data_IF_642584940465
#
_entry.id   IF_642584940465
#
_cell.length_a   1.000
_cell.length_b   1.000
_cell.length_c   1.000
_cell.angle_alpha   90.00
_cell.angle_beta   90.00
_cell.angle_gamma   90.00
#
_symmetry.space_group_name_H-M   'P 1'
#
loop_
_entity.id
_entity.type
_entity.pdbx_description
1 polymer ?
#
# COMPACT_ATOMS: atom_id res chain seq x y z
N UNK A 1 -11.46 -8.97 12.34
CA UNK A 1 -12.25 -9.50 10.80
C UNK A 1 -12.10 -7.92 9.92
N UNK A 2 -13.35 -7.36 10.49
CA UNK A 2 -13.87 -6.46 9.47
C UNK A 2 -13.15 -5.05 9.46
N UNK A 3 -12.38 -4.91 10.52
CA UNK A 3 -11.76 -3.36 10.89
C UNK A 3 -10.65 -3.06 10.18
N UNK A 4 -9.51 -4.10 9.87
CA UNK A 4 -8.35 -3.82 9.24
C UNK A 4 -8.22 -3.54 8.18
N UNK A 5 -9.42 -3.53 6.83
CA UNK A 5 -9.27 -2.95 5.95
C UNK A 5 -9.38 -1.35 6.03
N UNK A 6 -10.55 -0.92 6.91
CA UNK A 6 -10.96 0.37 7.14
C UNK A 6 -9.59 1.01 7.79
N UNK A 7 -8.52 0.45 8.50
CA UNK A 7 -7.78 1.20 9.04
C UNK A 7 -6.42 1.58 7.35
N UNK A 8 -6.43 0.82 6.61
CA UNK A 8 -5.70 1.44 5.36
C UNK A 8 -6.43 2.43 4.54
N UNK A 9 -7.38 2.12 4.75
CA UNK A 9 -8.40 3.53 3.89
C UNK A 9 -8.53 4.28 4.89
N UNK A 10 -8.80 4.72 5.77
CA UNK A 10 -8.53 6.25 6.90
C UNK A 10 -7.27 6.33 7.14
N UNK A 11 -6.34 6.10 6.86
CA UNK A 11 -5.18 6.73 6.98
C UNK A 11 -4.56 7.43 5.80
N UNK A 12 -5.46 6.20 4.47
CA UNK A 12 -4.70 7.75 3.07
C UNK A 12 -5.57 8.96 3.50
N UNK A 13 -7.36 8.63 3.62
CA UNK A 13 -7.64 9.88 3.60
C UNK A 13 -7.36 10.83 4.48
N UNK A 14 -6.87 11.04 5.52
CA UNK A 14 -6.64 12.09 6.67
C UNK A 14 -5.15 12.39 6.05
N UNK A 15 -4.38 11.84 5.02
CA UNK A 15 -3.12 12.73 4.88
C UNK A 15 -3.31 13.72 3.73
N UNK A 16 -3.88 13.53 3.11
CA UNK A 16 -4.55 14.38 1.70
C UNK A 16 -5.45 15.80 2.60
N UNK A 17 -6.36 15.79 3.35
CA UNK A 17 -7.10 17.15 3.45
C UNK A 17 -6.80 18.33 4.33
N UNK A 18 -5.48 18.01 4.91
CA UNK A 18 -5.30 19.23 5.92
C UNK A 18 -3.83 19.22 5.71
N UNK A 19 -2.76 20.32 6.62
CA UNK A 19 -0.94 19.90 6.29
C UNK A 19 -0.45 21.18 5.22
N UNK A 20 -0.99 22.53 5.51
CA UNK A 20 0.15 23.56 4.44
C UNK A 20 1.36 24.00 6.12
N UNK A 21 2.37 22.42 6.24
CA UNK A 21 3.67 23.16 7.34
C UNK A 21 4.73 23.80 6.58
N UNK A 22 5.44 24.77 7.43
CA UNK A 22 6.39 25.55 7.48
C UNK A 22 7.64 24.54 7.23
N UNK A 23 8.42 24.61 6.44
CA UNK A 23 9.48 23.65 6.73
C UNK A 23 10.98 24.78 7.21
N UNK A 24 11.49 23.86 8.11
CA UNK A 24 12.81 25.03 9.10
C UNK A 24 14.40 25.23 7.78
N UNK A 25 14.21 24.39 7.08
CA UNK A 25 15.79 24.34 6.16
C UNK A 25 14.62 24.39 4.19
N UNK A 26 14.59 25.58 3.80
CA UNK A 26 14.37 25.39 2.55
C UNK A 26 14.82 24.32 1.48
N UNK A 27 16.20 23.88 1.63
CA UNK A 27 16.51 23.15 0.73
C UNK A 27 16.15 21.56 0.94
N UNK A 28 15.94 21.27 2.44
CA UNK A 28 15.21 20.02 3.07
C UNK A 28 13.62 19.89 2.64
N UNK A 29 13.48 21.11 2.42
CA UNK A 29 12.08 21.07 2.56
C UNK A 29 11.01 21.07 1.17
N UNK A 30 12.25 21.42 0.09
CA UNK A 30 11.88 21.09 -1.43
C UNK A 30 12.52 19.58 -1.51
N UNK A 31 12.89 18.90 -1.17
CA UNK A 31 13.15 17.43 -1.61
C UNK A 31 12.35 16.86 -0.96
N UNK A 32 11.65 16.93 0.14
CA UNK A 32 10.65 16.61 0.71
C UNK A 32 9.53 16.64 -0.08
N UNK A 33 8.61 17.76 -0.30
CA UNK A 33 7.61 18.09 -1.19
C UNK A 33 7.86 17.18 -2.40
N UNK A 34 9.19 17.44 -2.98
CA UNK A 34 9.54 16.73 -4.31
C UNK A 34 9.01 15.11 -4.10
N UNK A 35 9.42 14.92 -3.08
CA UNK A 35 9.03 13.22 -2.78
C UNK A 35 7.51 12.70 -2.61
N UNK A 36 6.96 14.14 -1.87
CA UNK A 36 5.75 13.81 -1.38
C UNK A 36 4.59 14.44 -2.77
N UNK A 37 5.18 14.75 -3.37
CA UNK A 37 4.28 15.49 -5.07
C UNK A 37 4.33 13.64 -5.46
N UNK A 38 5.50 12.87 -5.77
CA UNK A 38 5.39 11.87 -6.19
C UNK A 38 4.55 10.78 -5.28
N UNK A 39 4.50 11.12 -4.15
CA UNK A 39 3.73 9.75 -3.03
C UNK A 39 1.95 10.16 -3.64
N UNK A 40 1.64 11.52 -3.90
CA UNK A 40 0.34 11.93 -4.25
C UNK A 40 0.14 11.44 -5.44
N UNK A 41 0.47 11.93 -6.32
CA UNK A 41 0.17 11.49 -7.52
C UNK A 41 0.12 10.13 -7.86
N UNK A 42 0.78 9.41 -7.37
CA UNK A 42 1.23 7.62 -7.80
C UNK A 42 1.15 6.96 -6.51
N UNK A 43 1.66 6.93 -5.43
CA UNK A 43 1.51 6.49 -4.19
C UNK A 43 0.12 5.91 -3.71
N UNK A 44 -0.49 6.92 -3.27
CA UNK A 44 -1.57 7.05 -2.61
C UNK A 44 -2.54 6.41 -3.63
N UNK A 45 -2.63 6.89 -4.71
CA UNK A 45 -4.22 6.53 -5.53
C UNK A 45 -3.17 4.85 -6.17
N UNK A 46 -2.50 4.58 -6.29
CA UNK A 46 -2.08 2.85 -6.13
C UNK A 46 -1.91 2.35 -5.18
N UNK A 47 -2.13 2.88 -3.80
CA UNK A 47 -2.35 2.07 -2.41
C UNK A 47 -3.99 1.99 -2.50
N UNK A 48 -5.26 2.69 -2.94
CA UNK A 48 -6.35 3.07 -2.78
C UNK A 48 -7.07 1.90 -3.64
N UNK A 49 -5.95 1.76 -4.72
CA UNK A 49 -6.83 1.12 -5.65
C UNK A 49 -6.23 -0.47 -5.37
N UNK A 50 -5.07 -0.73 -4.50
CA UNK A 50 -4.90 -2.12 -3.87
C UNK A 50 -6.05 -2.08 -3.00
N UNK A 51 -6.02 -1.30 -1.70
CA UNK A 51 -7.00 -1.48 -1.18
C UNK A 51 -8.70 -1.86 -1.55
N UNK A 52 -9.05 -1.47 -2.12
CA UNK A 52 -10.22 -1.64 -2.55
C UNK A 52 -10.61 -3.46 -3.80
N UNK A 53 -8.91 -3.60 -4.26
CA UNK A 53 -8.76 -4.98 -4.72
C UNK A 53 -8.89 -5.67 -3.94
N UNK A 54 -7.93 -5.66 -2.83
CA UNK A 54 -8.03 -6.74 -1.61
C UNK A 54 -9.26 -6.67 -1.12
N UNK A 55 -9.97 -5.54 -0.46
CA UNK A 55 -11.46 -5.85 0.16
C UNK A 55 -12.50 -6.40 -0.92
N UNK A 56 -12.37 -6.00 -2.27
CA UNK A 56 -13.30 -6.93 -3.04
C UNK A 56 -12.96 -8.02 -3.13
N UNK A 57 -11.86 -8.40 -3.20
CA UNK A 57 -11.50 -10.11 -2.86
C UNK A 57 -12.07 -10.66 -2.11
N UNK A 58 -12.05 -10.02 -0.46
CA UNK A 58 -12.26 -10.70 0.64
C UNK A 58 -13.55 -10.61 0.31
N UNK A 59 -14.56 -10.14 0.02
CA UNK A 59 -16.01 -10.04 0.11
C UNK A 59 -16.32 -11.03 -0.92
N UNK A 60 -15.88 -11.39 -1.90
CA UNK A 60 -16.33 -12.11 -3.00
C UNK A 60 -15.81 -13.71 -2.43
N UNK A 61 -14.77 -13.85 -1.80
CA UNK A 61 -14.52 -14.98 -0.78
C UNK A 61 -15.43 -15.43 -0.02
N UNK A 62 -15.94 -14.31 0.58
CA UNK A 62 -16.98 -14.81 1.57
C UNK A 62 -18.33 -14.92 0.98
N UNK A 63 -18.88 -14.30 -0.12
CA UNK A 63 -19.55 -14.53 -0.94
C UNK A 63 -19.51 -15.80 -1.95
N UNK A 64 -18.43 -17.01 -1.42
CA UNK A 64 -18.22 -18.08 -2.79
C UNK A 64 -17.72 -17.38 -4.37
N UNK A 65 -17.95 -16.10 -4.28
CA UNK A 65 -17.91 -15.83 -5.83
C UNK A 65 -16.41 -15.14 -5.82
N UNK A 66 -15.55 -15.46 -5.64
CA UNK A 66 -14.46 -15.38 -5.58
C UNK A 66 -13.52 -15.73 -6.98
N UNK A 67 -13.62 -17.04 -6.92
CA UNK A 67 -13.39 -17.51 -8.61
C UNK A 67 -13.97 -16.60 -9.86
N UNK A 68 -14.83 -16.72 -9.71
CA UNK A 68 -16.27 -15.79 -11.06
C UNK A 68 -15.51 -14.59 -10.79
N UNK A 69 -15.07 -13.42 -10.17
CA UNK A 69 -14.56 -12.33 -9.81
C UNK A 69 -13.42 -12.38 -10.23
N UNK A 70 -12.35 -12.91 -9.84
CA UNK A 70 -11.03 -13.24 -9.91
C UNK A 70 -10.71 -13.67 -11.46
N UNK A 71 -11.60 -14.65 -11.91
CA UNK A 71 -11.05 -15.56 -13.40
C UNK A 71 -11.72 -14.91 -14.44
N UNK A 72 -13.03 -14.45 -14.20
CA UNK A 72 -14.48 -14.02 -15.25
C UNK A 72 -14.49 -13.06 -15.35
N UNK A 73 -14.26 -11.75 -13.91
CA UNK A 73 -14.88 -9.98 -13.96
C UNK A 73 -13.04 -9.49 -14.50
N UNK A 74 -12.19 -10.36 -14.55
CA UNK A 74 -11.50 -9.63 -14.69
C UNK A 74 -10.19 -9.08 -13.47
N UNK A 75 -10.61 -10.03 -11.96
CA UNK A 75 -9.97 -9.31 -10.79
C UNK A 75 -8.39 -10.00 -10.85
N UNK A 76 -8.14 -10.96 -11.54
CA UNK A 76 -6.92 -11.30 -12.12
C UNK A 76 -5.80 -10.31 -12.94
N UNK A 77 -6.32 -9.61 -13.96
CA UNK A 77 -5.76 -8.90 -14.63
C UNK A 77 -5.39 -7.74 -13.86
N UNK A 78 -6.71 -7.11 -13.30
CA UNK A 78 -6.29 -6.06 -12.39
C UNK A 78 -5.11 -6.29 -11.17
N UNK A 79 -5.46 -7.50 -10.85
CA UNK A 79 -3.80 -7.74 -9.98
C UNK A 79 -2.95 -7.43 -10.24
N UNK A 80 -2.35 -7.99 -11.62
CA UNK A 80 -1.53 -7.85 -12.14
C UNK A 80 -0.62 -6.51 -12.92
N UNK A 81 -2.00 -5.94 -13.22
CA UNK A 81 -1.57 -4.68 -13.69
C UNK A 81 -0.78 -3.68 -12.22
N UNK A 82 -1.57 -4.24 -10.97
CA UNK A 82 -1.23 -3.27 -9.97
C UNK A 82 -0.12 -3.77 -9.20
N UNK A 83 0.40 -4.89 -9.68
CA UNK A 83 1.64 -5.55 -9.11
C UNK A 83 2.75 -4.95 -10.33
N UNK A 84 2.74 -4.66 -11.78
CA UNK A 84 3.25 -3.75 -12.26
C UNK A 84 3.48 -2.13 -12.18
N UNK A 85 2.17 -1.71 -12.00
CA UNK A 85 2.45 -0.11 -11.16
C UNK A 85 3.47 -0.03 -10.18
N UNK A 86 3.36 -0.98 -9.22
CA UNK A 86 4.54 -1.17 -8.20
C UNK A 86 5.65 -1.26 -8.24
N UNK A 87 6.39 -2.25 -9.47
CA UNK A 87 7.64 -2.11 -9.51
C UNK A 87 8.31 -0.85 -10.47
N UNK A 88 6.92 -0.52 -11.24
CA UNK A 88 7.24 1.07 -12.07
C UNK A 88 7.58 2.32 -11.12
N UNK A 89 6.66 2.03 -9.70
CA UNK A 89 6.83 2.73 -8.79
C UNK A 89 7.83 2.95 -8.33
N UNK A 90 8.27 1.82 -7.62
CA UNK A 90 9.83 1.30 -6.89
C UNK A 90 10.76 1.62 -7.19
N UNK A 91 10.93 1.79 -9.09
CA UNK A 91 11.92 1.94 -9.81
C UNK A 91 12.14 3.53 -9.66
N UNK A 92 11.40 3.89 -10.32
CA UNK A 92 10.79 5.15 -9.81
C UNK A 92 11.86 6.41 -8.42
N UNK A 93 11.40 5.46 -7.85
CA UNK A 93 11.65 5.82 -6.04
C UNK A 93 13.09 5.49 -5.70
N UNK A 94 13.65 4.40 -6.58
CA UNK A 94 15.10 3.73 -6.18
C UNK A 94 15.86 5.32 -7.38
N UNK A 95 15.43 5.58 -8.13
CA UNK A 95 16.57 6.60 -8.84
C UNK A 95 16.32 8.30 -8.07
N UNK A 96 15.06 8.23 -7.38
CA UNK A 96 14.72 9.28 -7.30
C UNK A 96 15.97 9.87 -6.35
N UNK A 97 16.79 10.73 -6.04
CA UNK A 97 18.10 11.26 -5.46
C UNK A 97 17.57 12.27 -4.35
N UNK A 98 17.97 11.63 -3.25
CA UNK A 98 17.61 12.09 -1.87
C UNK A 98 18.83 11.73 -0.94
N UNK A 99 18.95 13.16 0.37
CA UNK A 99 20.36 13.44 0.47
C UNK A 99 19.48 13.58 2.27
N UNK A 100 18.41 14.16 2.26
CA UNK A 100 18.31 14.82 4.06
C UNK A 100 17.44 13.39 4.86
N UNK A 101 17.63 13.27 6.09
CA UNK A 101 17.51 12.13 6.67
C UNK A 101 16.30 12.02 7.19
N UNK A 102 15.11 12.93 6.67
CA UNK A 102 14.12 12.48 7.40
C UNK A 102 13.31 11.74 5.39
N UNK A 103 13.60 12.58 4.44
CA UNK A 103 12.95 12.13 3.13
C UNK A 103 13.54 11.34 2.82
N UNK A 104 15.05 10.81 3.35
CA UNK A 104 15.35 9.29 3.09
C UNK A 104 14.70 8.81 3.91
N UNK A 105 14.86 8.30 5.36
CA UNK A 105 13.70 7.74 6.05
C UNK A 105 12.05 7.44 5.11
N UNK A 106 11.17 8.43 4.91
CA UNK A 106 10.41 8.23 4.37
C UNK A 106 10.30 8.07 2.59
N UNK A 107 11.18 7.65 1.85
CA UNK A 107 11.46 7.09 0.91
C UNK A 107 11.85 5.59 1.32
N UNK A 108 12.40 5.25 2.48
CA UNK A 108 12.25 3.60 2.49
C UNK A 108 11.46 3.22 2.95
N UNK A 109 10.43 4.16 3.93
CA UNK A 109 9.08 3.26 4.23
C UNK A 109 8.53 3.40 3.19
N UNK A 110 8.27 3.72 2.03
CA UNK A 110 7.19 3.63 0.93
C UNK A 110 7.73 2.57 0.08
N UNK A 111 9.20 2.53 -0.02
CA UNK A 111 9.67 1.27 -0.82
C UNK A 111 9.90 -0.29 -0.24
N UNK A 112 9.15 0.25 1.30
CA UNK A 112 8.91 -0.68 2.31
C UNK A 112 7.62 -1.18 1.77
N UNK A 113 6.26 -0.06 2.48
CA UNK A 113 5.11 -0.76 1.56
C UNK A 113 4.45 -1.54 0.45
N UNK A 114 5.42 -0.92 -0.75
CA UNK A 114 5.50 -1.07 -1.85
C UNK A 114 5.91 -2.83 -1.70
N UNK A 115 6.68 -3.10 -1.11
CA UNK A 115 6.97 -4.38 -1.23
C UNK A 115 6.23 -5.09 -0.18
N UNK A 116 5.33 -4.98 0.56
CA UNK A 116 4.80 -5.84 1.26
C UNK A 116 3.60 -5.84 0.20
N UNK A 117 2.83 -4.57 -0.06
CA UNK A 117 1.26 -4.45 -0.89
C UNK A 117 1.76 -5.63 -1.71
N UNK A 118 3.22 -5.42 -3.06
CA UNK A 118 3.64 -6.46 -3.66
C UNK A 118 2.93 -8.48 -3.70
N UNK A 119 3.96 -8.04 -2.20
CA UNK A 119 3.11 -9.55 -1.63
C UNK A 119 1.75 -9.90 -1.47
N UNK A 120 1.57 -9.24 -1.17
CA UNK A 120 -0.09 -9.31 -0.75
C UNK A 120 -0.31 -9.53 -2.03
N UNK A 121 -0.58 -9.00 -3.12
CA UNK A 121 -1.44 -8.96 -4.42
C UNK A 121 -0.56 -10.67 -4.86
N UNK A 122 0.52 -11.11 -4.78
CA UNK A 122 1.69 -12.13 -5.43
C UNK A 122 0.61 -13.04 -4.37
N UNK A 123 0.47 -13.34 -3.46
CA UNK A 123 -0.43 -14.18 -2.54
C UNK A 123 -1.97 -13.85 -2.97
N UNK A 124 -2.10 -13.29 -3.02
CA UNK A 124 -3.77 -13.72 -3.80
C UNK A 124 -3.84 -14.20 -4.94
N UNK A 125 -2.81 -13.65 -5.84
CA UNK A 125 -2.42 -14.28 -7.22
C UNK A 125 -2.73 -16.22 -6.89
N UNK A 126 -2.02 -16.40 -6.39
CA UNK A 126 -1.50 -17.98 -5.77
C UNK A 126 -3.02 -18.06 -4.50
N UNK A 127 -3.77 -17.86 -4.47
CA UNK A 127 -5.04 -18.24 -3.29
C UNK A 127 -5.08 -19.55 -4.04
N UNK A 128 -5.42 -20.25 -2.54
CA UNK A 128 -6.18 -21.69 -3.13
C UNK A 128 -7.51 -21.83 -2.69
N UNK A 129 -8.11 -22.48 -3.54
CA UNK A 129 -9.61 -22.25 -3.70
C UNK A 129 -9.87 -22.92 -2.16
N UNK A 130 -11.26 -22.03 -2.01
CA UNK A 130 -11.34 -22.33 -0.42
C UNK A 130 -12.55 -23.26 0.15
N UNK A 131 -12.36 -24.47 -0.92
CA UNK A 131 -12.97 -26.13 -0.90
C UNK A 131 -11.29 -26.71 0.14
N UNK A 132 -10.33 -26.45 0.02
CA UNK A 132 -9.11 -26.54 0.56
C UNK A 132 -8.63 -26.08 1.77
N UNK A 133 -9.42 -26.50 3.02
CA UNK A 133 -9.67 -25.58 3.95
C UNK A 133 -8.21 -25.34 5.02
N UNK A 134 -7.70 -26.54 4.68
CA UNK A 134 -5.77 -26.30 5.36
C UNK A 134 -5.38 -25.22 5.16
N UNK A 135 -4.88 -25.59 3.65
CA UNK A 135 -4.20 -24.48 2.97
C UNK A 135 -4.51 -23.12 2.65
N UNK A 136 -5.88 -22.63 2.75
CA UNK A 136 -6.97 -21.34 2.65
C UNK A 136 -6.85 -20.84 4.50
N UNK A 137 -6.92 -21.96 5.58
CA UNK A 137 -6.39 -20.84 6.59
C UNK A 137 -4.99 -20.92 6.63
N UNK A 138 -4.02 -21.61 6.14
CA UNK A 138 -2.83 -20.92 6.40
C UNK A 138 -2.49 -19.72 5.50
N UNK A 139 -3.22 -19.56 4.44
CA UNK A 139 -3.29 -18.49 3.61
C UNK A 139 -3.91 -17.59 4.18
N UNK A 140 -4.72 -17.28 5.24
CA UNK A 140 -5.35 -16.20 6.04
C UNK A 140 -4.48 -15.83 6.90
N UNK A 141 -4.23 -17.07 7.72
CA UNK A 141 -2.85 -16.60 8.36
C UNK A 141 -1.70 -15.81 8.05
N UNK A 142 -1.16 -15.69 6.99
CA UNK A 142 0.31 -15.45 6.32
C UNK A 142 -0.27 -14.01 5.78
N UNK A 143 -1.36 -13.77 5.50
CA UNK A 143 -2.01 -12.70 4.79
C UNK A 143 -2.72 -11.89 6.10
N UNK A 144 -2.87 -12.44 6.67
CA UNK A 144 -3.48 -11.53 7.91
C UNK A 144 -1.94 -10.80 8.19
N UNK A 145 -0.55 -11.23 8.61
CA UNK A 145 0.50 -10.86 8.91
C UNK A 145 1.07 -10.15 8.11
N UNK A 146 0.75 -9.83 6.90
CA UNK A 146 1.46 -9.09 6.24
C UNK A 146 0.53 -7.58 5.90
N UNK A 147 -0.54 -7.78 6.32
CA UNK A 147 -1.77 -6.46 6.38
C UNK A 147 -0.85 -5.84 7.93
N UNK A 148 -0.74 -6.87 9.09
CA UNK A 148 -0.53 -6.15 9.99
C UNK A 148 0.67 -5.71 9.97
N UNK A 149 1.79 -6.07 9.35
CA UNK A 149 3.24 -5.27 8.85
C UNK A 149 2.50 -3.79 7.68
N UNK A 150 1.71 -3.88 6.67
CA UNK A 150 1.31 -2.54 6.19
C UNK A 150 0.72 -1.61 7.13
N UNK A 151 0.01 -2.00 8.16
CA UNK A 151 -0.08 -1.24 9.18
C UNK A 151 0.92 -0.12 9.59
N UNK A 152 1.98 -1.03 10.07
CA UNK A 152 2.96 -0.66 11.14
C UNK A 152 3.79 0.60 10.28
N UNK A 153 3.71 -0.18 9.04
CA UNK A 153 4.56 1.00 7.81
C UNK A 153 3.73 2.35 7.87
N UNK A 154 2.58 2.10 7.73
CA UNK A 154 1.44 3.44 7.38
C UNK A 154 2.12 4.64 8.45
N UNK A 155 1.40 3.64 9.87
CA UNK A 155 2.11 4.36 11.12
C UNK A 155 3.22 5.10 10.86
N UNK A 156 4.28 4.40 10.97
CA UNK A 156 6.09 4.78 10.47
C UNK A 156 5.56 6.45 9.30
N UNK A 157 5.19 6.29 8.43
CA UNK A 157 4.73 7.08 7.44
C UNK A 157 3.92 8.13 8.11
N UNK A 158 3.25 8.28 8.84
CA UNK A 158 2.36 9.38 9.17
C UNK A 158 3.50 10.11 10.27
N UNK A 159 4.03 9.18 11.14
CA UNK A 159 5.24 9.75 12.07
C UNK A 159 6.29 10.60 11.39
N UNK A 160 6.67 10.16 10.20
CA UNK A 160 7.92 10.84 9.60
C UNK A 160 6.86 11.99 8.54
N UNK A 161 5.94 12.35 8.14
CA UNK A 161 5.05 13.08 7.96
C UNK A 161 4.72 14.31 8.68
N UNK A 162 4.17 13.91 9.92
CA UNK A 162 3.80 15.15 10.97
C UNK A 162 4.87 16.06 11.59
N UNK A 163 6.65 14.90 11.52
CA UNK A 163 7.70 15.55 12.27
C UNK A 163 7.77 16.38 11.11
N UNK A 164 7.79 16.66 9.77
CA UNK A 164 8.45 17.25 8.94
C UNK A 164 7.21 18.94 8.24
N UNK A 165 6.22 18.77 8.98
CA UNK A 165 5.31 19.55 8.91
C UNK A 165 4.97 20.24 10.14
N UNK A 166 5.88 20.23 11.58
CA UNK A 166 6.02 20.86 12.13
C UNK A 166 7.10 22.31 12.37
#
# INVERSE_FOLDING_TARGET
MKKWLFIILIGIFLLIIFFPGYFTDYSQSKEFEALYETLDDKFFPLVDCISDHLSKSEEKMNQLQFTTFYVLEGGMEENLEMQQKIVELKSELMNFNVQYPDTIALKENVIQQLNVLKKLLEKMYNAPPNLDVMNFQMFQNEYEKDIEIQSQLLEKMDYILEKNYE
#
